data_IF_829489437571
#
_entry.id   IF_829489437571
#
_cell.length_a   1.000
_cell.length_b   1.000
_cell.length_c   1.000
_cell.angle_alpha   90.00
_cell.angle_beta   90.00
_cell.angle_gamma   90.00
#
_symmetry.space_group_name_H-M   'P 1'
#
loop_
_entity.id
_entity.type
_entity.pdbx_description
1 polymer ?
#
# COMPACT_ATOMS: atom_id res chain seq x y z
N UNK A 1 10.62 2.78 35.95
CA UNK A 1 9.17 3.00 35.53
C UNK A 1 8.62 3.52 34.93
N UNK A 2 9.49 3.65 33.33
CA UNK A 2 8.46 4.03 32.27
C UNK A 2 8.31 3.51 30.60
N UNK A 3 8.35 2.01 31.58
CA UNK A 3 8.12 1.10 30.16
C UNK A 3 6.64 0.52 30.30
N UNK A 4 6.07 0.68 31.15
CA UNK A 4 4.84 0.18 31.37
C UNK A 4 3.71 0.79 31.08
N UNK A 5 3.85 1.68 30.79
CA UNK A 5 2.69 2.52 30.20
C UNK A 5 2.46 2.54 28.89
N UNK A 6 2.93 1.60 27.93
CA UNK A 6 2.92 1.42 26.75
C UNK A 6 1.92 0.22 26.63
N UNK A 7 1.82 -0.73 27.03
CA UNK A 7 1.36 -1.36 27.25
C UNK A 7 -0.18 -2.12 27.56
N UNK A 8 -0.73 -0.59 27.82
CA UNK A 8 -2.24 -0.79 28.31
C UNK A 8 -3.20 -0.01 27.56
N UNK A 9 -3.14 0.05 25.75
CA UNK A 9 -3.79 0.73 24.86
C UNK A 9 -4.17 -0.91 24.35
N UNK A 10 -4.24 -1.88 24.51
CA UNK A 10 -4.65 -2.74 23.53
C UNK A 10 -5.42 -3.55 23.89
N UNK A 11 -6.21 -3.40 25.14
CA UNK A 11 -7.64 -4.25 25.60
C UNK A 11 -8.64 -3.39 25.76
N UNK A 12 -9.46 -2.79 24.29
CA UNK A 12 -11.01 -2.45 24.35
C UNK A 12 -11.42 -2.88 22.91
N UNK A 13 -11.44 -4.20 22.27
CA UNK A 13 -12.26 -4.35 21.82
C UNK A 13 -13.60 -5.38 22.62
N UNK A 14 -14.62 -4.49 22.64
CA UNK A 14 -15.30 -5.16 22.76
C UNK A 14 -16.74 -5.58 21.18
N UNK A 15 -16.76 -6.61 21.52
CA UNK A 15 -17.59 -7.11 19.83
C UNK A 15 -19.05 -6.41 20.33
N UNK A 16 -19.30 -5.48 19.63
CA UNK A 16 -20.33 -5.29 18.97
C UNK A 16 -21.23 -5.96 18.68
N UNK A 17 -22.42 -6.80 18.89
CA UNK A 17 -23.47 -7.54 18.49
C UNK A 17 -24.32 -6.56 17.77
N UNK A 18 -24.03 -6.20 16.53
CA UNK A 18 -25.01 -5.68 15.18
C UNK A 18 -25.60 -6.77 14.21
N UNK A 19 -27.15 -6.33 14.22
CA UNK A 19 -27.78 -7.37 13.60
C UNK A 19 -27.18 -7.87 12.52
N UNK A 20 -26.76 -9.14 12.16
CA UNK A 20 -26.21 -9.40 10.96
C UNK A 20 -27.02 -9.46 9.39
N UNK A 21 -27.09 -8.43 8.72
CA UNK A 21 -26.97 -8.66 7.45
C UNK A 21 -26.21 -9.62 6.76
N UNK A 22 -26.72 -10.17 6.01
CA UNK A 22 -26.05 -11.47 5.35
C UNK A 22 -24.84 -10.56 4.59
N UNK A 23 -23.53 -10.99 5.34
CA UNK A 23 -22.26 -10.48 4.26
C UNK A 23 -21.81 -11.55 3.34
N UNK A 24 -21.28 -11.19 2.57
CA UNK A 24 -21.10 -11.46 1.72
C UNK A 24 -19.67 -11.49 1.42
N UNK A 25 -18.49 -12.25 1.50
CA UNK A 25 -17.08 -12.04 1.48
C UNK A 25 -16.69 -13.33 0.09
N UNK A 26 -15.94 -12.38 -0.47
CA UNK A 26 -15.45 -13.48 -1.89
C UNK A 26 -13.76 -13.82 -1.61
N UNK A 27 -13.29 -14.92 -1.40
CA UNK A 27 -11.80 -15.63 -1.77
C UNK A 27 -11.48 -15.48 -3.00
N UNK A 28 -10.43 -14.52 -2.94
CA UNK A 28 -9.49 -14.46 -4.35
C UNK A 28 -8.04 -14.41 -4.06
N UNK A 29 -7.11 -15.10 -4.95
CA UNK A 29 -6.10 -15.47 -4.78
C UNK A 29 -5.26 -14.33 -6.39
N UNK A 30 -4.11 -13.49 -5.93
CA UNK A 30 -3.68 -12.44 -6.36
C UNK A 30 -2.18 -12.69 -6.60
N UNK A 31 -1.49 -12.39 -7.78
CA UNK A 31 0.22 -11.50 -7.33
C UNK A 31 0.32 -10.49 -8.42
N UNK A 32 1.16 -9.57 -7.09
CA UNK A 32 1.46 -8.68 -7.47
C UNK A 32 3.06 -8.54 -7.76
N UNK A 33 3.53 -7.94 -9.27
CA UNK A 33 4.64 -7.51 -9.45
C UNK A 33 5.23 -6.37 -9.55
N UNK A 34 5.84 -5.90 -8.71
CA UNK A 34 6.59 -4.30 -8.70
C UNK A 34 7.91 -4.53 -8.79
N UNK A 35 8.08 -3.38 -9.46
CA UNK A 35 9.60 -2.29 -9.56
C UNK A 35 9.48 -1.23 -9.06
N UNK A 36 10.60 -0.90 -8.46
CA UNK A 36 10.49 -0.20 -6.67
C UNK A 36 11.80 0.71 -7.65
N UNK A 37 11.62 2.16 -7.67
CA UNK A 37 12.96 2.47 -7.83
C UNK A 37 13.21 3.99 -6.50
N UNK A 38 14.64 4.27 -6.11
CA UNK A 38 14.84 5.05 -5.56
C UNK A 38 16.01 5.97 -6.21
N UNK A 39 15.61 7.09 -6.55
CA UNK A 39 16.94 8.28 -6.92
C UNK A 39 17.01 9.32 -6.05
N UNK A 40 17.88 8.63 -5.36
CA UNK A 40 18.54 10.15 -4.34
C UNK A 40 19.27 11.13 -4.84
N UNK A 41 18.61 12.47 -5.17
CA UNK A 41 18.90 13.67 -5.60
C UNK A 41 19.96 14.49 -4.31
N UNK A 42 19.61 14.37 -3.20
CA UNK A 42 20.39 14.90 -2.00
C UNK A 42 20.32 14.12 -0.93
N UNK A 43 21.32 14.61 0.12
CA UNK A 43 21.14 13.31 1.61
C UNK A 43 19.64 13.83 1.84
N UNK A 44 19.06 15.19 1.34
CA UNK A 44 17.74 15.23 2.11
C UNK A 44 16.48 14.70 1.54
N UNK A 45 16.72 15.06 -0.10
CA UNK A 45 15.49 14.26 -1.10
C UNK A 45 15.74 13.43 -1.74
N UNK A 46 14.83 12.45 -2.08
CA UNK A 46 14.50 11.22 -3.37
C UNK A 46 13.57 11.45 -3.64
N UNK A 47 13.40 10.90 -4.99
CA UNK A 47 12.54 10.85 -6.01
C UNK A 47 11.73 8.94 -5.72
N UNK A 48 11.08 8.71 -5.42
CA UNK A 48 10.76 7.24 -5.37
C UNK A 48 9.42 6.97 -6.46
N UNK A 49 9.62 5.93 -7.32
CA UNK A 49 9.17 5.93 -8.31
C UNK A 49 8.41 4.25 -8.46
N UNK A 50 7.44 3.40 -9.04
CA UNK A 50 6.58 2.43 -8.74
C UNK A 50 6.06 1.72 -10.35
N UNK A 51 6.27 1.02 -10.47
CA UNK A 51 5.47 0.37 -11.51
C UNK A 51 5.19 -1.12 -10.71
N UNK A 52 3.49 -1.19 -11.33
CA UNK A 52 3.20 -2.57 -10.15
C UNK A 52 2.12 -3.16 -11.08
N UNK A 53 2.00 -4.07 -11.53
CA UNK A 53 1.15 -4.80 -12.15
C UNK A 53 0.95 -5.79 -11.26
N UNK A 54 -0.97 -6.19 -11.51
CA UNK A 54 -1.53 -6.84 -10.19
C UNK A 54 -2.51 -7.88 -11.29
N UNK A 55 -2.41 -8.75 -10.66
CA UNK A 55 -3.52 -10.21 -11.19
C UNK A 55 -3.81 -11.08 -10.69
N UNK A 56 -5.04 -11.50 -11.07
CA UNK A 56 -5.36 -13.00 -10.34
C UNK A 56 -4.77 -13.86 -11.20
N UNK A 57 -5.02 -15.29 -9.83
CA UNK A 57 -4.20 -16.38 -10.03
C UNK A 57 -5.03 -17.47 -10.79
N UNK A 58 -6.45 -17.20 -10.09
CA UNK A 58 -7.47 -18.25 -10.60
C UNK A 58 -9.22 -17.62 -10.99
N UNK A 59 -9.10 -17.56 -12.11
CA UNK A 59 -8.78 -17.55 -13.69
C UNK A 59 -7.74 -16.76 -13.81
N UNK A 60 -6.42 -16.66 -14.31
CA UNK A 60 -5.25 -15.90 -14.87
C UNK A 60 -5.81 -14.42 -15.15
N UNK A 61 -6.35 -13.66 -14.65
CA UNK A 61 -6.83 -12.08 -15.21
C UNK A 61 -6.00 -10.68 -14.67
N UNK A 62 -6.11 -9.93 -15.11
CA UNK A 62 -5.30 -8.62 -15.21
C UNK A 62 -6.19 -7.97 -14.45
N UNK A 63 -5.76 -7.42 -12.62
CA UNK A 63 -6.75 -6.76 -11.86
C UNK A 63 -6.43 -5.31 -11.86
N UNK A 64 -5.42 -4.86 -11.83
CA UNK A 64 -4.87 -3.21 -12.24
C UNK A 64 -3.64 -3.46 -12.39
N UNK A 65 -2.94 -2.18 -13.32
CA UNK A 65 -1.92 -1.46 -12.97
C UNK A 65 -1.62 -0.02 -12.67
N UNK A 66 -0.61 0.10 -11.90
CA UNK A 66 -0.19 1.19 -11.24
C UNK A 66 1.31 1.51 -11.72
N UNK A 67 1.07 2.88 -11.73
CA UNK A 67 2.37 3.96 -12.00
C UNK A 67 2.35 4.99 -10.87
N UNK A 68 3.56 5.16 -9.97
CA UNK A 68 3.34 5.97 -9.03
C UNK A 68 4.80 7.00 -8.95
N UNK A 69 4.84 7.98 -8.88
CA UNK A 69 6.08 8.90 -8.48
C UNK A 69 5.74 9.68 -7.42
N UNK A 70 6.72 9.69 -6.28
CA UNK A 70 6.79 11.00 -5.15
C UNK A 70 7.88 11.63 -4.67
N UNK A 71 8.16 12.52 -4.29
CA UNK A 71 9.17 13.28 -3.81
C UNK A 71 9.33 12.81 -1.91
N UNK A 72 10.67 12.62 -1.84
CA UNK A 72 10.61 12.07 -0.34
C UNK A 72 11.47 13.07 0.21
N UNK A 73 11.16 13.76 1.20
CA UNK A 73 11.81 14.98 1.85
C UNK A 73 12.57 14.45 3.39
N UNK A 74 13.78 14.23 3.69
CA UNK A 74 14.19 13.95 5.22
C UNK A 74 13.85 15.22 6.08
N UNK A 75 12.79 15.55 6.41
CA UNK A 75 12.46 16.64 7.66
C UNK A 75 13.50 16.57 8.50
N UNK A 76 14.09 15.68 9.14
CA UNK A 76 14.39 15.37 10.48
C UNK A 76 14.98 13.56 10.43
N UNK A 77 16.15 13.15 11.44
CA UNK A 77 16.67 11.84 11.66
C UNK A 77 15.18 10.82 11.47
N UNK A 78 14.16 11.68 12.59
CA UNK A 78 13.23 10.06 12.41
C UNK A 78 12.33 10.88 11.93
N UNK A 79 11.83 11.65 11.06
CA UNK A 79 10.38 12.09 10.03
C UNK A 79 10.83 12.59 8.55
N UNK A 80 10.20 11.93 7.80
CA UNK A 80 10.17 11.69 6.52
C UNK A 80 8.79 12.50 5.85
N UNK A 81 8.99 13.33 4.85
CA UNK A 81 7.62 13.87 4.36
C UNK A 81 7.48 13.26 2.96
N UNK A 82 6.61 13.31 2.24
CA UNK A 82 5.91 12.48 1.16
C UNK A 82 5.21 13.27 0.23
N UNK A 83 5.28 13.13 -0.84
CA UNK A 83 4.49 13.88 -1.75
C UNK A 83 4.36 13.29 -2.97
N UNK A 84 2.83 13.38 -4.30
CA UNK A 84 3.19 12.69 -5.56
C UNK A 84 2.26 12.25 -6.03
N UNK A 85 2.08 11.99 -7.22
CA UNK A 85 1.11 11.28 -8.02
C UNK A 85 1.26 9.35 -8.23
N UNK A 86 0.05 9.47 -8.44
CA UNK A 86 -0.54 8.10 -8.44
C UNK A 86 -1.68 8.16 -9.70
N UNK A 87 -1.40 6.97 -10.67
CA UNK A 87 -1.81 6.49 -11.75
C UNK A 87 -2.18 4.92 -11.60
N UNK A 88 -3.53 4.59 -11.80
CA UNK A 88 -4.07 3.19 -11.48
C UNK A 88 -4.93 3.21 -12.53
N UNK A 89 -4.63 2.01 -13.49
CA UNK A 89 -5.77 1.56 -14.46
C UNK A 89 -6.08 0.17 -13.98
N UNK A 90 -7.57 0.27 -13.42
CA UNK A 90 -8.49 -0.75 -12.85
C UNK A 90 -9.19 -1.02 -13.83
N UNK A 91 -8.58 -2.67 -14.16
CA UNK A 91 -9.58 -3.50 -15.47
C UNK A 91 -10.85 -4.08 -14.86
N UNK A 92 -10.45 -5.43 -13.70
CA UNK A 92 -11.81 -5.65 -12.81
C UNK A 92 -11.38 -5.78 -11.56
N UNK A 93 -12.34 -5.79 -10.60
CA UNK A 93 -12.50 -6.86 -9.06
C UNK A 93 -12.60 -7.99 -9.23
N UNK A 94 -13.32 -8.54 -10.61
CA UNK A 94 -14.08 -9.91 -10.31
C UNK A 94 -13.07 -10.93 -11.34
N UNK A 95 -12.43 -11.97 -11.14
CA UNK A 95 -11.83 -12.25 -12.19
C UNK A 95 -12.50 -13.16 -13.52
N UNK A 96 -13.44 -13.32 -13.40
CA UNK A 96 -14.64 -13.82 -14.50
C UNK A 96 -15.20 -13.04 -15.21
N UNK A 97 -15.35 -11.42 -14.72
CA UNK A 97 -15.61 -10.53 -15.63
C UNK A 97 -14.50 -10.38 -16.59
N UNK A 98 -14.96 -9.83 -18.06
CA UNK A 98 -13.73 -9.22 -18.91
C UNK A 98 -14.30 -8.23 -19.38
N UNK A 99 -14.05 -7.39 -19.04
CA UNK A 99 -14.76 -5.59 -19.19
C UNK A 99 -13.99 -4.87 -20.50
N UNK A 100 -14.77 -4.66 -21.80
CA UNK A 100 -13.90 -4.00 -22.85
C UNK A 100 -13.21 -2.89 -22.55
N UNK A 101 -13.14 -2.42 -21.39
CA UNK A 101 -12.40 -1.19 -20.92
C UNK A 101 -11.86 -1.36 -19.30
N UNK A 102 -10.76 -0.58 -19.21
CA UNK A 102 -10.63 -0.32 -17.80
C UNK A 102 -10.72 1.40 -17.17
N UNK A 103 -10.78 1.50 -15.98
CA UNK A 103 -11.07 2.31 -15.01
C UNK A 103 -9.82 3.49 -14.55
N UNK A 104 -9.71 4.78 -14.91
CA UNK A 104 -8.32 5.29 -15.10
C UNK A 104 -8.92 5.93 -13.43
N UNK A 105 -7.86 6.10 -12.97
CA UNK A 105 -8.31 6.44 -11.19
C UNK A 105 -6.41 7.36 -11.24
N UNK A 106 -7.01 8.74 -11.10
CA UNK A 106 -5.53 9.73 -10.46
C UNK A 106 -5.84 9.89 -9.19
N UNK A 107 -4.33 9.60 -8.31
CA UNK A 107 -4.11 10.28 -6.98
C UNK A 107 -3.56 11.09 -6.90
N UNK A 108 -3.00 12.60 -5.89
CA UNK A 108 -2.50 12.86 -5.46
C UNK A 108 -2.27 12.48 -3.91
N UNK A 109 -1.15 12.26 -3.69
CA UNK A 109 -0.33 11.96 -2.21
C UNK A 109 0.05 12.41 -1.58
N UNK A 110 -0.10 12.19 -0.32
CA UNK A 110 0.66 13.11 0.83
C UNK A 110 1.23 12.65 2.21
N UNK A 111 2.00 12.37 2.64
CA UNK A 111 2.43 11.35 3.71
C UNK A 111 3.13 12.26 4.71
N UNK A 112 3.23 11.56 5.78
CA UNK A 112 4.04 11.69 6.90
C UNK A 112 4.46 10.33 7.59
N UNK A 113 5.25 10.12 7.55
CA UNK A 113 6.44 9.00 8.49
C UNK A 113 7.35 9.16 9.35
N UNK A 114 6.94 8.59 10.50
CA UNK A 114 7.56 8.78 11.88
C UNK A 114 8.23 7.56 11.94
N UNK A 115 9.81 7.15 12.15
CA UNK A 115 11.03 6.02 11.89
C UNK A 115 11.27 6.58 13.29
N UNK A 116 11.25 5.45 14.02
CA UNK A 116 12.25 5.26 15.10
C UNK A 116 12.84 3.87 15.36
N UNK A 117 14.23 3.81 16.02
CA UNK A 117 14.34 2.53 15.64
C UNK A 117 14.41 2.11 17.91
N UNK A 118 14.12 1.34 17.56
CA UNK A 118 14.20 -0.09 19.10
C UNK A 118 15.09 -0.79 19.19
N UNK A 119 15.97 -1.04 19.55
CA UNK A 119 17.06 -2.49 19.49
C UNK A 119 17.68 -2.66 18.06
N UNK A 120 17.27 -3.98 17.39
CA UNK A 120 17.54 -4.24 15.88
C UNK A 120 16.71 -4.22 14.69
N UNK A 121 15.53 -3.48 15.22
CA UNK A 121 13.87 -3.08 14.74
C UNK A 121 13.98 -1.98 14.76
N UNK A 122 13.28 -1.53 13.33
CA UNK A 122 12.64 -0.07 12.71
C UNK A 122 11.87 -0.41 12.68
N UNK A 123 10.94 0.65 13.30
CA UNK A 123 9.32 0.84 13.32
C UNK A 123 8.92 2.45 12.59
N UNK A 124 8.03 2.05 11.18
CA UNK A 124 7.34 3.10 10.40
C UNK A 124 6.08 3.42 10.90
N UNK A 125 5.48 4.72 10.90
CA UNK A 125 4.83 5.27 11.54
C UNK A 125 4.02 6.07 10.07
N UNK A 126 3.56 5.85 9.08
CA UNK A 126 2.91 6.11 7.96
C UNK A 126 1.63 6.89 8.36
N UNK A 127 1.50 8.05 7.75
CA UNK A 127 -0.22 8.67 8.42
C UNK A 127 -0.10 9.03 6.53
N UNK A 128 -0.78 8.57 5.55
CA UNK A 128 -1.05 9.29 4.43
C UNK A 128 -2.74 9.84 3.54
N UNK A 129 -2.79 10.88 3.31
CA UNK A 129 -3.68 11.38 2.90
C UNK A 129 -3.63 11.30 1.08
N UNK A 130 -5.20 10.33 0.62
CA UNK A 130 -5.08 10.34 -0.84
C UNK A 130 -5.98 11.21 -1.51
N UNK A 131 -5.74 12.05 -2.11
CA UNK A 131 -7.16 12.63 -3.14
C UNK A 131 -7.35 12.19 -4.44
N UNK A 132 -8.64 11.03 -4.38
CA UNK A 132 -8.55 10.08 -5.96
C UNK A 132 -9.83 10.69 -6.45
N UNK A 133 -9.18 10.97 -8.11
CA UNK A 133 -10.15 11.02 -8.95
C UNK A 133 -10.57 9.66 -9.80
N UNK A 134 -11.42 9.34 -9.61
CA UNK A 134 -11.60 7.85 -10.52
C UNK A 134 -12.77 8.10 -11.38
N UNK A 135 -12.55 8.18 -12.96
CA UNK A 135 -13.49 8.35 -13.66
C UNK A 135 -14.32 7.27 -13.94
N UNK A 136 -15.70 7.92 -13.80
CA UNK A 136 -16.85 7.36 -14.19
C UNK A 136 -17.18 6.21 -15.11
N UNK A 137 -18.05 5.25 -14.90
CA UNK A 137 -18.29 4.34 -16.43
C UNK A 137 -19.53 3.74 -16.16
N UNK A 138 -19.75 3.72 -17.47
CA UNK A 138 -21.37 3.04 -17.54
C UNK A 138 -20.90 1.08 -17.65
N UNK A 139 -22.16 0.57 -17.84
CA UNK A 139 -21.64 -1.19 -18.42
C UNK A 139 -20.50 -1.32 -19.35
N UNK A 140 -21.13 -0.20 -20.53
CA UNK A 140 -20.35 0.05 -22.13
C UNK A 140 -19.17 0.88 -22.56
N UNK A 141 -19.06 1.69 -21.34
CA UNK A 141 -18.00 3.17 -21.77
C UNK A 141 -17.66 3.77 -20.64
N UNK A 142 -16.55 4.52 -20.93
CA UNK A 142 -16.04 5.66 -20.21
C UNK A 142 -16.45 6.71 -20.12
N UNK A 143 -17.18 7.44 -19.07
CA UNK A 143 -17.72 8.61 -19.11
C UNK A 143 -16.44 9.94 -18.79
N UNK A 144 -17.05 10.86 -19.65
CA UNK A 144 -16.50 12.24 -19.57
C UNK A 144 -16.34 13.28 -18.27
N UNK A 145 -16.16 12.23 -17.03
CA UNK A 145 -16.75 12.94 -15.87
C UNK A 145 -15.96 12.14 -14.50
N UNK A 146 -15.83 12.40 -13.63
CA UNK A 146 -15.01 12.02 -12.02
C UNK A 146 -15.78 11.79 -11.40
N UNK A 147 -15.47 10.88 -10.69
CA UNK A 147 -16.28 11.13 -8.66
C UNK A 147 -14.85 11.27 -7.77
N UNK A 148 -14.69 12.02 -6.99
CA UNK A 148 -14.15 12.10 -5.92
C UNK A 148 -14.23 11.68 -5.24
N UNK A 149 -13.04 11.29 -4.11
CA UNK A 149 -12.96 10.98 -2.39
C UNK A 149 -11.68 11.12 -2.00
N UNK A 150 -11.34 11.49 -0.96
CA UNK A 150 -10.50 11.38 0.37
C UNK A 150 -10.46 9.89 0.75
N UNK A 151 -8.96 9.55 0.76
CA UNK A 151 -8.99 8.58 1.60
C UNK A 151 -7.48 8.20 2.24
N UNK A 152 -7.89 7.94 4.05
CA UNK A 152 -7.05 8.41 4.46
C UNK A 152 -6.46 6.58 5.22
N UNK A 153 -5.01 6.78 5.01
CA UNK A 153 -4.23 5.60 5.46
C UNK A 153 -3.01 5.81 6.73
N UNK A 154 -2.90 4.55 7.48
CA UNK A 154 -2.58 4.64 8.91
C UNK A 154 -1.55 3.02 8.64
N UNK A 155 -0.30 2.97 9.13
CA UNK A 155 0.76 2.03 8.14
C UNK A 155 1.46 2.07 9.50
N UNK A 156 1.25 1.16 9.99
CA UNK A 156 2.69 0.31 11.16
C UNK A 156 3.29 -0.54 10.51
N UNK A 157 4.53 -0.36 10.56
CA UNK A 157 5.65 -1.29 9.96
C UNK A 157 6.57 -1.26 10.38
N UNK A 158 7.09 -3.14 11.03
CA UNK A 158 8.12 -2.73 11.42
C UNK A 158 9.61 -4.05 10.91
N UNK A 159 10.70 -3.67 10.55
CA UNK A 159 11.78 -4.03 9.75
C UNK A 159 12.86 -4.26 10.28
N UNK A 160 13.33 -6.16 10.46
CA UNK A 160 14.28 -6.52 11.29
C UNK A 160 15.58 -6.92 10.15
N UNK A 161 16.84 -6.63 10.33
CA UNK A 161 17.72 -6.92 10.71
C UNK A 161 18.43 -8.79 10.23
N UNK A 162 17.92 -9.30 9.43
CA UNK A 162 18.08 -10.49 9.66
C UNK A 162 19.41 -11.28 9.92
N UNK A 163 19.95 -10.68 8.98
CA UNK A 163 21.63 -11.31 8.42
C UNK A 163 21.74 -10.08 7.65
N UNK A 164 23.05 -9.71 7.62
CA UNK A 164 24.16 -8.72 7.11
C UNK A 164 25.79 -9.52 6.82
N UNK A 165 25.93 -9.32 5.70
CA UNK A 165 27.69 -9.97 5.38
C UNK A 165 27.96 -8.76 4.28
N UNK A 166 28.94 -7.86 4.30
CA UNK A 166 29.79 -6.69 3.54
C UNK A 166 28.72 -5.83 2.90
N UNK A 167 28.23 -6.38 1.82
CA UNK A 167 27.63 -5.51 1.01
C UNK A 167 25.98 -5.76 0.65
N UNK A 168 26.09 -7.28 1.37
CA UNK A 168 24.49 -8.59 1.45
C UNK A 168 23.71 -8.13 2.36
N UNK A 169 22.71 -8.39 2.74
CA UNK A 169 21.68 -8.57 3.48
C UNK A 169 20.50 -8.82 3.49
N UNK A 170 19.71 -9.99 4.50
CA UNK A 170 18.61 -10.15 4.57
C UNK A 170 17.88 -9.28 5.63
N UNK A 171 16.75 -9.10 5.24
CA UNK A 171 15.47 -8.10 6.03
C UNK A 171 14.02 -8.31 5.93
N UNK A 172 13.58 -8.68 6.92
CA UNK A 172 12.47 -9.47 7.15
C UNK A 172 11.30 -7.71 7.78
N UNK A 173 10.00 -7.93 7.07
CA UNK A 173 9.22 -6.70 7.45
C UNK A 173 7.70 -6.97 7.46
N UNK A 174 7.11 -7.14 8.77
CA UNK A 174 5.59 -7.17 9.35
C UNK A 174 4.93 -5.49 9.48
N UNK A 175 4.12 -5.56 8.25
CA UNK A 175 3.38 -4.43 8.82
C UNK A 175 1.65 -4.58 8.64
N UNK A 176 0.59 -3.11 9.37
CA UNK A 176 -0.74 -3.61 9.13
C UNK A 176 -0.73 -2.39 8.53
N UNK A 177 -1.53 -2.07 8.19
CA UNK A 177 -2.39 -1.08 7.19
C UNK A 177 -3.89 -0.88 6.89
N UNK A 178 -4.44 0.30 7.78
CA UNK A 178 -5.43 0.61 7.50
C UNK A 178 -6.04 1.57 6.81
N UNK A 179 -7.50 1.96 6.07
CA UNK A 179 -7.39 2.56 5.20
C UNK A 179 -9.15 2.94 5.07
N UNK A 180 -9.52 4.64 5.00
CA UNK A 180 -10.58 4.50 5.46
C UNK A 180 -10.96 5.42 3.84
N UNK A 181 -12.50 5.52 3.45
CA UNK A 181 -12.59 6.29 2.51
C UNK A 181 -13.60 7.57 2.71
N UNK A 182 -13.50 8.24 2.46
CA UNK A 182 -14.45 10.13 2.94
C UNK A 182 -14.59 10.39 1.81
N UNK A 183 -15.98 11.25 1.37
CA UNK A 183 -16.64 11.67 0.13
C UNK A 183 -17.87 11.49 0.19
N UNK A 184 -18.90 12.02 -0.55
CA UNK A 184 -20.04 12.47 -1.20
C UNK A 184 -20.73 10.74 -1.07
N UNK A 185 -19.93 9.85 -2.23
CA UNK A 185 -20.51 8.75 -2.52
C UNK A 185 -20.38 7.58 -0.91
N UNK A 186 -19.70 8.26 -0.32
CA UNK A 186 -19.44 6.88 0.89
C UNK A 186 -20.56 7.28 1.86
N UNK A 187 -21.42 6.51 1.59
CA UNK A 187 -22.72 7.14 2.72
C UNK A 187 -23.17 5.44 3.74
N UNK A 188 -22.47 4.78 3.42
CA UNK A 188 -22.64 3.21 4.26
C UNK A 188 -21.69 3.17 5.16
N UNK A 189 -20.29 3.10 4.74
CA UNK A 189 -19.32 2.65 5.35
C UNK A 189 -17.81 3.32 5.03
N UNK A 190 -17.07 3.77 6.18
CA UNK A 190 -15.97 4.98 5.92
C UNK A 190 -15.09 3.92 5.75
N UNK A 191 -14.84 2.37 6.19
CA UNK A 191 -13.76 1.81 6.60
C UNK A 191 -13.76 0.93 4.81
N UNK A 192 -12.55 1.06 4.13
CA UNK A 192 -12.09 0.34 2.82
C UNK A 192 -11.49 -0.87 2.82
N UNK A 193 -9.99 -0.86 3.40
CA UNK A 193 -9.48 -1.96 3.20
C UNK A 193 -8.76 -2.20 4.82
N UNK A 194 -8.38 -3.86 5.34
CA UNK A 194 -6.99 -3.70 5.93
C UNK A 194 -6.42 -4.77 5.08
N UNK A 195 -4.88 -4.37 5.17
CA UNK A 195 -3.61 -5.22 4.95
C UNK A 195 -2.83 -5.61 5.75
N UNK A 196 -2.37 -6.71 6.07
CA UNK A 196 -1.45 -7.47 6.76
C UNK A 196 -0.47 -7.95 5.80
N UNK A 197 0.64 -7.68 5.86
CA UNK A 197 1.52 -7.83 4.94
C UNK A 197 3.01 -8.46 5.92
N UNK A 198 3.66 -9.05 5.23
CA UNK A 198 4.73 -9.60 5.52
C UNK A 198 5.73 -10.17 4.64
N UNK A 199 7.02 -9.85 4.81
CA UNK A 199 8.43 -10.46 3.63
C UNK A 199 9.49 -10.16 4.22
N UNK A 200 10.52 -11.07 2.91
CA UNK A 200 11.79 -11.44 3.33
C UNK A 200 12.02 -10.86 2.06
N UNK A 201 13.31 -9.73 2.54
CA UNK A 201 13.73 -8.94 1.48
C UNK A 201 15.31 -8.97 1.11
N UNK A 202 15.73 -9.53 0.18
CA UNK A 202 17.64 -9.65 -0.02
C UNK A 202 18.10 -8.77 -1.41
N UNK A 203 18.98 -7.70 -0.13
CA UNK A 203 19.49 -7.21 -0.97
C UNK A 203 20.89 -7.76 -1.50
N UNK A 204 21.38 -7.95 -2.74
CA UNK A 204 22.57 -8.43 -3.19
C UNK A 204 24.31 -7.24 -3.58
N UNK A 205 23.02 -6.14 -3.26
CA UNK A 205 24.21 -4.64 -2.82
C UNK A 205 23.41 -3.67 -2.32
N UNK A 206 24.22 -2.41 -2.04
CA UNK A 206 22.79 -1.43 -1.43
C UNK A 206 22.27 -0.82 -2.55
N UNK A 207 22.29 -1.73 -4.02
CA UNK A 207 21.22 -0.59 -5.03
C UNK A 207 20.61 -1.68 -5.34
N UNK A 208 20.29 -2.83 -5.50
CA UNK A 208 19.28 -3.84 -5.68
C UNK A 208 19.33 -4.78 -5.05
N UNK A 209 17.79 -5.36 -4.81
CA UNK A 209 17.54 -6.28 -3.82
C UNK A 209 16.42 -6.92 -4.44
N UNK A 210 15.67 -8.31 -4.00
CA UNK A 210 14.53 -8.83 -4.36
C UNK A 210 13.48 -9.14 -3.12
N UNK A 211 12.56 -8.52 -3.08
CA UNK A 211 11.52 -9.16 -1.68
C UNK A 211 10.11 -9.99 -2.19
N UNK A 212 10.47 -11.21 -1.69
CA UNK A 212 9.28 -11.91 -1.87
C UNK A 212 8.51 -11.68 -0.37
N UNK A 213 6.85 -11.63 -0.65
CA UNK A 213 5.89 -10.94 0.63
C UNK A 213 4.71 -11.87 0.50
N UNK A 214 4.26 -11.75 0.94
CA UNK A 214 2.54 -12.15 1.30
C UNK A 214 2.14 -11.50 1.95
N UNK A 215 0.44 -11.18 1.75
CA UNK A 215 -0.14 -9.82 1.74
C UNK A 215 -1.08 -10.41 2.12
N UNK A 216 -2.45 -10.20 2.98
CA UNK A 216 -3.69 -10.63 3.49
C UNK A 216 -4.54 -9.10 2.84
N UNK A 217 -5.47 -8.86 2.46
CA UNK A 217 -6.07 -7.95 2.39
C UNK A 217 -7.66 -8.05 2.15
N UNK A 218 -8.19 -7.73 2.99
CA UNK A 218 -9.62 -7.47 3.66
C UNK A 218 -10.02 -6.23 3.13
N UNK A 219 -10.86 -6.35 2.09
CA UNK A 219 -11.36 -4.95 0.89
C UNK A 219 -13.18 -4.96 1.15
N UNK A 220 -13.63 -3.64 1.54
CA UNK A 220 -14.84 -3.49 1.08
C UNK A 220 -15.25 -3.26 -0.35
N UNK A 221 -16.50 -3.98 -0.71
CA UNK A 221 -16.51 -3.62 -1.95
C UNK A 221 -17.61 -2.38 -2.51
N UNK A 222 -17.75 -2.15 -3.45
CA UNK A 222 -18.80 -1.25 -3.76
C UNK A 222 -19.86 -1.45 -3.25
N UNK A 223 -20.91 -2.29 -3.20
CA UNK A 223 -22.08 -2.50 -2.08
C UNK A 223 -21.94 -1.59 -0.72
N UNK A 224 -20.96 -1.75 -0.27
CA UNK A 224 -20.30 -1.39 0.97
C UNK A 224 -20.33 -2.13 1.97
N UNK A 225 -21.45 -3.32 2.21
CA UNK A 225 -21.70 -4.43 3.07
C UNK A 225 -20.82 -5.31 3.11
N UNK A 226 -20.67 -5.73 1.74
CA UNK A 226 -19.39 -7.06 1.16
C UNK A 226 -18.15 -7.06 1.13
N UNK A 227 -17.55 -7.83 1.17
CA UNK A 227 -16.42 -7.56 0.90
C UNK A 227 -15.52 -8.83 0.07
N UNK A 228 -13.93 -8.50 -0.29
CA UNK A 228 -13.08 -9.65 -0.66
C UNK A 228 -12.11 -9.27 0.19
N UNK A 229 -11.81 -10.95 0.56
CA UNK A 229 -10.47 -11.65 1.16
C UNK A 229 -9.68 -12.01 0.35
N UNK A 230 -8.67 -11.12 0.27
CA UNK A 230 -7.60 -11.95 -0.61
C UNK A 230 -6.49 -12.07 -0.27
N UNK A 231 -6.05 -13.30 -0.61
CA UNK A 231 -4.09 -13.79 -0.49
C UNK A 231 -3.86 -13.31 -1.70
N UNK A 232 -2.47 -12.57 -0.91
CA UNK A 232 -1.42 -11.76 -2.28
C UNK A 232 -0.19 -12.08 -1.98
N UNK A 233 0.82 -12.72 -3.01
CA UNK A 233 1.72 -13.00 -3.32
C UNK A 233 2.66 -11.62 -3.90
N UNK A 234 3.26 -11.17 -3.32
CA UNK A 234 3.80 -9.89 -4.14
C UNK A 234 5.30 -10.33 -4.33
N UNK A 235 5.79 -9.67 -5.36
CA UNK A 235 7.48 -9.43 -5.62
C UNK A 235 7.82 -8.25 -5.82
N UNK A 236 8.93 -7.87 -5.32
CA UNK A 236 9.62 -6.68 -5.69
C UNK A 236 10.83 -6.39 -6.04
N UNK A 237 11.25 -5.89 -7.00
CA UNK A 237 12.31 -5.92 -7.43
C UNK A 237 12.68 -4.53 -7.17
N UNK A 238 13.86 -4.28 -6.21
CA UNK A 238 14.23 -2.86 -5.49
C UNK A 238 15.32 -2.36 -6.37
N UNK A 239 15.06 -1.20 -6.51
CA UNK A 239 16.60 -0.58 -7.60
C UNK A 239 16.86 1.08 -7.14
N UNK A 240 17.90 1.51 -6.39
CA UNK A 240 18.26 2.12 -6.40
C UNK A 240 19.56 3.05 -6.98
N UNK A 241 18.94 4.04 -7.75
CA UNK A 241 20.01 4.65 -8.73
C UNK A 241 21.40 5.45 -7.74
N UNK A 242 22.49 4.83 -8.73
CA UNK A 242 23.49 5.55 -7.65
C UNK A 242 23.99 7.24 -8.57
N UNK A 243 23.44 8.47 -7.93
CA UNK A 243 23.83 9.78 -8.12
C UNK A 243 25.01 9.73 -7.61
N UNK A 244 26.14 9.63 -8.22
CA UNK A 244 27.20 10.63 -7.77
C UNK A 244 26.56 11.92 -6.79
N UNK A 245 26.65 12.26 -5.71
CA UNK A 245 26.40 13.87 -5.52
C UNK A 245 27.02 14.75 -6.55
N UNK A 246 26.68 15.87 -6.92
CA UNK A 246 26.93 16.92 -7.30
C UNK A 246 27.77 17.57 -6.75
N UNK A 247 29.12 17.52 -6.62
CA UNK A 247 29.73 18.71 -5.29
C UNK A 247 28.99 19.79 -5.69
#
# INVERSE_FOLDING_TARGET
MKVLQLLLFFIFISPFLSAQSIKKTDQQTLTWIRYYNILPLTEKWAIHSEIDNRSFLNPVHENLFVLRIQGRYRAHKNIELGGGFAYFNVNTQDPHLDPDYSVPEYRIQQDVTFINEIAKITFHNRFQLEERFIQKATKTELLDDFSFAYRFRYRLQATFDLWKKEKQSLKGTISDEVMFNFGKDNKRNTFDQNRIYTALRYHFNPNIGLELGYLKNFQRRSSGIDFYDRDIIRFTFYHRINTKPKI
#
